data_IF_020633900733
#
_entry.id   IF_020633900733
#
_cell.length_a   1.000
_cell.length_b   1.000
_cell.length_c   1.000
_cell.angle_alpha   90.00
_cell.angle_beta   90.00
_cell.angle_gamma   90.00
#
_symmetry.space_group_name_H-M   'P 1'
#
loop_
_entity.id
_entity.type
_entity.pdbx_description
1 polymer ?
#
# COMPACT_ATOMS: atom_id res chain seq x y z
N UNK A 1 28.13 -8.11 -6.36
CA UNK A 1 27.39 -8.38 -6.43
C UNK A 1 26.00 -8.26 -5.44
N UNK A 2 26.31 -7.97 -4.23
CA UNK A 2 25.78 -7.13 -3.18
C UNK A 2 25.27 -5.83 -3.41
N UNK A 3 26.32 -4.58 -3.90
CA UNK A 3 25.74 -3.45 -3.76
C UNK A 3 24.73 -3.29 -4.85
N UNK A 4 24.56 -4.43 -6.15
CA UNK A 4 24.03 -4.75 -6.92
C UNK A 4 22.69 -4.66 -6.32
N UNK A 5 22.57 -5.99 -5.21
CA UNK A 5 21.55 -6.42 -4.71
C UNK A 5 20.70 -5.18 -3.83
N UNK A 6 21.69 -4.60 -3.15
CA UNK A 6 20.93 -3.36 -2.61
C UNK A 6 20.62 -2.36 -3.32
N UNK A 7 21.24 -1.95 -4.90
CA UNK A 7 20.61 -0.89 -5.43
C UNK A 7 18.97 -1.21 -6.12
N UNK A 8 18.97 -2.53 -6.46
CA UNK A 8 18.00 -3.27 -6.64
C UNK A 8 16.93 -2.16 -5.43
N UNK A 9 17.25 -3.49 -4.82
CA UNK A 9 15.86 -2.92 -3.25
C UNK A 9 15.52 -1.51 -3.47
N UNK A 10 17.06 -0.60 -3.49
CA UNK A 10 16.23 1.24 -3.32
C UNK A 10 15.75 1.11 -4.57
N UNK A 11 15.75 0.60 -5.86
CA UNK A 11 15.02 0.97 -6.96
C UNK A 11 13.26 0.17 -6.80
N UNK A 12 13.52 -0.57 -6.24
CA UNK A 12 12.28 -1.26 -6.01
C UNK A 12 11.20 -0.70 -5.19
N UNK A 13 11.87 -0.02 -4.25
CA UNK A 13 11.38 0.70 -2.80
C UNK A 13 11.21 1.65 -3.80
N UNK A 14 11.37 2.82 -4.18
CA UNK A 14 11.46 3.60 -4.80
C UNK A 14 9.88 3.91 -5.90
N UNK A 15 9.91 2.30 -6.60
CA UNK A 15 9.03 2.27 -7.63
C UNK A 15 7.73 1.81 -7.03
N UNK A 16 7.94 1.51 -5.63
CA UNK A 16 6.62 1.07 -4.68
C UNK A 16 6.32 2.60 -4.05
N UNK A 17 6.96 3.16 -3.82
CA UNK A 17 6.38 4.53 -3.27
C UNK A 17 5.63 4.99 -4.43
N UNK A 18 5.98 5.00 -5.35
CA UNK A 18 5.32 5.47 -6.75
C UNK A 18 3.72 5.21 -6.95
N UNK A 19 3.85 3.55 -6.75
CA UNK A 19 3.25 2.83 -7.00
C UNK A 19 1.89 2.97 -5.71
N UNK A 20 1.99 3.65 -4.41
CA UNK A 20 1.24 3.47 -3.64
C UNK A 20 0.80 4.65 -3.77
N UNK A 21 1.87 5.88 -3.57
CA UNK A 21 0.71 7.37 -3.67
C UNK A 21 -0.27 6.98 -5.41
N UNK A 22 0.00 6.86 -6.39
CA UNK A 22 -0.85 6.15 -7.32
C UNK A 22 -2.46 5.44 -7.01
N UNK A 23 -2.02 4.56 -6.18
CA UNK A 23 -3.12 3.43 -5.16
C UNK A 23 -3.87 4.91 -4.54
N UNK A 24 -3.10 5.90 -3.88
CA UNK A 24 -4.35 6.29 -3.05
C UNK A 24 -5.24 6.96 -3.59
N UNK A 25 -4.53 8.10 -4.90
CA UNK A 25 -5.18 8.61 -5.95
C UNK A 25 -6.73 7.72 -6.41
N UNK A 26 -5.88 6.82 -6.82
CA UNK A 26 -7.05 5.86 -7.42
C UNK A 26 -7.91 5.47 -6.30
N UNK A 27 -8.04 5.44 -5.38
CA UNK A 27 -8.65 4.94 -4.24
C UNK A 27 -9.73 5.82 -3.78
N UNK A 28 -9.00 7.22 -3.51
CA UNK A 28 -9.59 8.86 -3.70
C UNK A 28 -10.66 8.74 -4.57
N UNK A 29 -10.35 8.49 -5.69
CA UNK A 29 -11.49 8.81 -7.03
C UNK A 29 -12.76 8.26 -6.90
N UNK A 30 -12.32 6.85 -6.16
CA UNK A 30 -13.89 6.17 -5.83
C UNK A 30 -14.48 6.12 -4.82
N UNK A 31 -14.11 7.29 -3.34
CA UNK A 31 -14.98 7.39 -2.13
C UNK A 31 -14.45 6.81 -0.65
N UNK A 32 -13.09 6.12 -1.15
CA UNK A 32 -12.46 5.66 -0.06
C UNK A 32 -11.89 6.79 0.33
N UNK A 33 -11.30 6.96 1.91
CA UNK A 33 -10.71 7.90 2.40
C UNK A 33 -9.42 7.05 2.65
N UNK A 34 -8.30 7.23 1.55
CA UNK A 34 -6.83 6.73 1.62
C UNK A 34 -5.85 7.87 0.90
N UNK A 35 -4.39 7.97 1.58
CA UNK A 35 -3.64 8.55 1.52
C UNK A 35 -2.14 7.84 1.63
N UNK A 36 -1.45 8.67 0.83
CA UNK A 36 0.16 8.39 1.06
C UNK A 36 1.21 9.06 1.52
N UNK A 37 1.73 9.14 2.47
CA UNK A 37 2.74 9.72 2.75
C UNK A 37 4.42 9.51 2.95
N UNK A 38 5.31 10.23 2.27
CA UNK A 38 6.58 9.74 2.45
C UNK A 38 7.17 10.71 3.34
N UNK A 39 8.13 9.33 3.88
CA UNK A 39 9.29 10.42 5.61
C UNK A 39 10.57 10.52 4.84
N UNK A 40 11.23 11.65 5.02
CA UNK A 40 12.62 11.54 4.62
C UNK A 40 12.20 12.78 3.21
N UNK A 41 13.07 13.36 2.94
CA UNK A 41 13.35 13.94 1.42
C UNK A 41 13.34 13.16 0.02
N UNK A 42 13.15 11.86 0.46
CA UNK A 42 13.90 10.66 -1.01
C UNK A 42 12.48 9.63 -1.15
N UNK A 43 12.35 9.12 -2.26
CA UNK A 43 11.51 8.24 -2.13
C UNK A 43 11.90 6.83 -1.53
N UNK A 44 12.27 6.89 -0.68
CA UNK A 44 13.36 5.65 -0.01
C UNK A 44 12.18 5.15 1.02
N UNK A 45 11.12 5.69 1.57
CA UNK A 45 9.78 5.11 2.56
C UNK A 45 8.31 5.67 1.78
N UNK A 46 7.70 5.16 2.69
CA UNK A 46 6.17 5.66 2.87
C UNK A 46 5.08 4.86 3.50
N UNK A 47 4.30 5.70 4.39
CA UNK A 47 2.93 4.98 4.89
C UNK A 47 1.81 5.49 4.10
N UNK A 48 1.57 4.04 3.71
CA UNK A 48 0.26 3.92 2.65
C UNK A 48 -0.83 3.53 3.64
N UNK A 49 -2.42 4.22 4.03
CA UNK A 49 -3.37 4.13 4.72
C UNK A 49 -4.78 4.06 3.66
N UNK A 50 -5.35 3.30 3.98
CA UNK A 50 -6.93 2.98 3.89
C UNK A 50 -8.15 2.73 4.68
N UNK A 51 -8.82 3.47 4.58
CA UNK A 51 -10.51 3.07 5.57
C UNK A 51 -11.35 2.68 5.01
N UNK A 52 -11.43 1.25 5.24
CA UNK A 52 -12.89 0.78 4.69
C UNK A 52 -14.04 0.81 5.90
N UNK A 53 -14.89 0.72 4.80
CA UNK A 53 -16.32 0.41 6.10
C UNK A 53 -16.12 0.18 7.39
N UNK A 54 -16.94 0.23 8.27
CA UNK A 54 -16.34 -0.35 9.85
C UNK A 54 -15.84 0.22 10.70
N UNK A 55 -15.07 1.37 10.54
CA UNK A 55 -13.71 2.11 11.23
C UNK A 55 -12.42 0.61 11.03
N UNK A 56 -12.29 -0.23 10.02
CA UNK A 56 -11.72 -0.77 9.56
C UNK A 56 -10.14 -0.26 8.80
N UNK A 57 -9.30 0.11 9.57
CA UNK A 57 -7.88 0.82 8.42
C UNK A 57 -7.03 -0.55 8.07
N UNK A 58 -6.52 -0.01 7.16
CA UNK A 58 -5.23 -0.59 6.89
C UNK A 58 -4.06 0.16 6.40
N UNK A 59 -3.14 -0.22 7.12
CA UNK A 59 -1.52 0.83 6.78
C UNK A 59 -0.87 -0.32 6.40
N UNK A 60 -0.71 0.21 5.06
CA UNK A 60 1.00 -0.42 4.89
C UNK A 60 2.13 0.42 4.42
N UNK A 61 3.10 -0.24 5.37
CA UNK A 61 4.65 0.80 5.30
C UNK A 61 5.61 0.01 4.29
N UNK A 62 6.43 0.78 3.80
CA UNK A 62 7.67 0.47 3.02
C UNK A 62 8.77 1.32 3.59
N UNK A 63 10.00 0.69 3.80
CA UNK A 63 11.58 1.38 3.73
C UNK A 63 12.05 0.35 3.59
N UNK A 64 13.60 0.92 3.94
CA UNK A 64 14.67 0.24 3.51
C UNK A 64 14.74 -0.62 4.84
N UNK A 65 14.21 -0.76 5.70
CA UNK A 65 14.24 -1.26 6.78
C UNK A 65 13.01 -2.95 6.75
N UNK A 66 12.51 -2.34 5.73
CA UNK A 66 11.44 -3.76 5.38
C UNK A 66 9.93 -3.38 4.94
N UNK A 67 8.92 -4.36 4.90
CA UNK A 67 7.54 -4.20 3.87
C UNK A 67 6.71 -4.78 5.32
N UNK A 68 5.68 -3.51 5.89
CA UNK A 68 4.38 -4.16 6.90
C UNK A 68 3.24 -4.04 6.16
N UNK A 69 2.25 -5.09 6.32
CA UNK A 69 0.93 -4.55 6.45
C UNK A 69 0.11 -4.69 7.30
N UNK A 70 -0.48 -3.68 8.27
CA UNK A 70 -1.50 -3.98 9.70
C UNK A 70 -3.12 -3.74 8.67
N UNK A 71 -3.64 -4.61 9.84
CA UNK A 71 -4.93 -3.87 9.49
C UNK A 71 -5.47 -3.75 10.45
N UNK A 72 -6.21 -2.61 11.21
CA UNK A 72 -7.13 -2.34 12.32
C UNK A 72 -8.29 -2.41 12.55
N UNK A 73 -9.39 -2.13 13.46
CA UNK A 73 -10.10 -2.72 13.51
C UNK A 73 -11.07 -1.53 15.05
N UNK A 74 -11.38 -0.81 15.14
CA UNK A 74 -12.07 -0.02 16.85
C UNK A 74 -10.87 0.23 17.76
N UNK A 75 -9.47 0.38 16.89
CA UNK A 75 -8.27 0.68 17.32
C UNK A 75 -7.20 -0.98 17.63
N UNK A 76 -8.20 -1.98 17.46
CA UNK A 76 -7.39 -3.09 17.55
C UNK A 76 -6.94 -3.89 16.39
N UNK A 77 -5.48 -4.38 16.90
CA UNK A 77 -4.84 -4.83 15.71
C UNK A 77 -5.68 -6.39 15.19
N UNK A 78 -5.86 -6.58 13.78
CA UNK A 78 -6.41 -7.85 13.92
C UNK A 78 -5.67 -8.71 12.97
N UNK A 79 -4.42 -8.16 12.27
CA UNK A 79 -3.48 -8.57 11.55
C UNK A 79 -2.46 -8.14 10.99
N UNK A 80 -1.00 -8.67 11.20
CA UNK A 80 0.38 -8.17 10.54
C UNK A 80 1.01 -8.82 9.91
N UNK A 81 1.12 -8.40 8.59
CA UNK A 81 2.21 -9.43 7.93
C UNK A 81 3.47 -9.08 7.36
N UNK A 82 4.40 -9.54 6.84
CA UNK A 82 5.55 -8.71 6.60
C UNK A 82 6.26 -9.25 5.22
N UNK A 83 6.95 -8.32 4.62
CA UNK A 83 8.02 -9.05 3.50
C UNK A 83 6.66 -8.94 2.52
N UNK A 84 7.00 -10.59 1.86
CA UNK A 84 5.80 -11.11 0.28
C UNK A 84 4.63 -11.29 1.26
N UNK A 85 3.89 -11.38 1.84
CA UNK A 85 2.76 -11.61 2.25
C UNK A 85 2.04 -10.43 2.66
N UNK A 86 2.84 -9.51 2.69
CA UNK A 86 2.16 -7.43 3.01
C UNK A 86 2.36 -7.30 1.48
N UNK A 87 3.05 -7.54 0.53
CA UNK A 87 3.02 -7.48 -0.77
C UNK A 87 2.12 -8.25 -1.43
N UNK A 88 1.27 -9.51 -0.90
CA UNK A 88 0.28 -10.24 -2.11
C UNK A 88 -0.85 -9.05 -0.99
N UNK A 89 -1.34 -8.75 0.03
CA UNK A 89 -2.45 -7.44 0.46
C UNK A 89 -2.88 -7.08 -0.10
N UNK A 90 -1.25 -6.25 -0.68
CA UNK A 90 -1.64 -5.11 -1.33
C UNK A 90 -1.64 -4.88 -2.94
N UNK A 91 -1.41 -5.99 -3.33
CA UNK A 91 -1.50 -6.99 -5.07
C UNK A 91 -3.64 -7.38 -4.83
N UNK A 92 -4.04 -7.45 -3.92
CA UNK A 92 -5.52 -7.75 -3.42
C UNK A 92 -6.32 -6.29 -3.32
N UNK A 93 -6.04 -5.31 -2.75
CA UNK A 93 -6.46 -4.41 -2.24
C UNK A 93 -6.53 -3.32 -3.84
N UNK A 94 -5.38 -3.67 -5.19
CA UNK A 94 -5.52 -3.17 -6.01
C UNK A 94 -5.89 -4.17 -7.10
N UNK A 95 -6.57 -4.80 -6.96
CA UNK A 95 -7.26 -5.73 -7.47
C UNK A 95 -8.81 -5.60 -7.37
N UNK A 96 -9.44 -5.23 -5.89
CA UNK A 96 -10.68 -4.88 -6.22
C UNK A 96 -11.34 -3.27 -6.45
N UNK A 97 -10.09 -2.40 -7.75
CA UNK A 97 -9.94 -1.72 -8.08
C UNK A 97 -10.45 -1.60 -9.76
N UNK A 98 -9.66 -2.99 -9.80
CA UNK A 98 -10.12 -3.41 -11.09
C UNK A 98 -11.64 -3.90 -11.68
N UNK A 99 -11.80 -4.64 -10.36
CA UNK A 99 -13.17 -5.79 -10.46
C UNK A 99 -14.58 -4.57 -11.00
N UNK A 100 -14.36 -3.26 -10.26
CA UNK A 100 -15.47 -2.44 -10.24
C UNK A 100 -15.43 -1.95 -11.93
N UNK A 101 -15.14 -1.99 -12.67
CA UNK A 101 -15.25 -1.72 -14.36
C UNK A 101 -15.95 -2.05 -15.13
N UNK A 102 -16.92 -2.98 -14.47
CA UNK A 102 -18.11 -3.74 -15.32
C UNK A 102 -19.36 -3.02 -15.20
N UNK A 103 -19.69 -2.29 -16.46
CA UNK A 103 -20.86 -1.79 -16.06
C UNK A 103 -21.79 -2.92 -16.60
N UNK A 104 -22.73 -2.58 -15.42
CA UNK A 104 -23.95 -4.22 -15.77
C UNK A 104 -24.57 -2.77 -16.97
N UNK A 105 -24.71 -3.21 -18.24
CA UNK A 105 -25.56 -2.63 -18.95
C UNK A 105 -26.85 -2.98 -18.42
N UNK A 106 -27.80 -1.76 -18.49
CA UNK A 106 -29.35 -2.30 -18.66
C UNK A 106 -29.67 -2.17 -20.21
#
# INVERSE_FOLDING_TARGET
>A
MFYRLAEQHRQFIRDLVLNLQALAIALENRGYMASCYTCGGELNSASFMVSLADNHLIRFLVSDYGITWTEMRDDRELMKLEGAEAINQLQELANLLKEVRVPTAI
#
